data_IF_436837634636
#
_entry.id   IF_436837634636
#
_cell.length_a   1.000
_cell.length_b   1.000
_cell.length_c   1.000
_cell.angle_alpha   90.00
_cell.angle_beta   90.00
_cell.angle_gamma   90.00
#
_symmetry.space_group_name_H-M   'P 1'
#
loop_
_entity.id
_entity.type
_entity.pdbx_description
1 polymer ?
#
# COMPACT_ATOMS: atom_id res chain seq x y z
N UNK A 1 21.07 -17.71 -23.12
CA UNK A 1 21.50 -16.44 -22.54
C UNK A 1 21.30 -16.83 -20.82
N UNK A 2 22.62 -16.83 -20.09
CA UNK A 2 22.16 -16.80 -18.71
C UNK A 2 21.12 -15.30 -18.20
N UNK A 3 20.01 -15.54 -17.19
CA UNK A 3 18.89 -14.28 -17.01
C UNK A 3 19.66 -14.14 -15.31
N UNK A 4 19.61 -12.84 -14.96
CA UNK A 4 20.21 -11.97 -14.43
C UNK A 4 19.16 -12.11 -13.30
N UNK A 5 19.07 -12.72 -12.13
CA UNK A 5 17.92 -12.79 -10.85
C UNK A 5 18.26 -11.07 -10.56
N UNK A 6 16.32 -10.52 -10.47
CA UNK A 6 16.35 -9.43 -10.17
C UNK A 6 15.32 -9.54 -9.00
N UNK A 7 15.25 -8.60 -7.92
CA UNK A 7 14.61 -7.92 -7.04
C UNK A 7 14.42 -6.54 -7.15
N UNK A 8 13.06 -6.51 -6.96
CA UNK A 8 12.34 -5.08 -7.03
C UNK A 8 12.25 -4.53 -5.40
N UNK A 9 12.20 -3.17 -5.34
CA UNK A 9 11.96 -2.97 -3.91
C UNK A 9 11.09 -1.89 -4.63
N UNK A 10 9.78 -1.37 -3.89
CA UNK A 10 8.84 -0.88 -4.23
C UNK A 10 8.63 0.07 -3.09
N UNK A 11 8.26 1.03 -2.95
CA UNK A 11 7.59 2.03 -1.87
C UNK A 11 6.61 2.66 -2.44
N UNK A 12 5.44 1.64 -1.90
CA UNK A 12 3.97 1.62 -2.12
C UNK A 12 3.59 3.37 -2.06
N UNK A 13 3.78 4.38 -1.21
CA UNK A 13 3.28 5.72 -0.68
C UNK A 13 3.71 6.33 -1.71
N UNK A 14 5.09 6.04 -2.38
CA UNK A 14 5.48 6.62 -3.11
C UNK A 14 5.09 6.89 -4.36
N UNK A 15 4.67 6.03 -4.62
CA UNK A 15 4.10 5.00 -5.99
C UNK A 15 2.55 5.38 -6.22
N UNK A 16 2.17 5.09 -5.05
CA UNK A 16 0.44 5.78 -4.88
C UNK A 16 0.16 7.21 -5.26
N UNK A 17 1.06 7.55 -4.72
CA UNK A 17 1.10 9.19 -5.15
C UNK A 17 1.23 9.58 -6.45
N UNK A 18 2.09 9.07 -7.24
CA UNK A 18 2.50 9.19 -8.96
C UNK A 18 1.45 8.72 -9.45
N UNK A 19 0.69 7.45 -9.06
CA UNK A 19 -0.25 6.94 -9.87
C UNK A 19 -1.51 7.64 -9.70
N UNK A 20 -2.13 8.55 -8.48
CA UNK A 20 -2.89 9.08 -8.57
C UNK A 20 -2.89 10.33 -9.31
N UNK A 21 -1.45 10.89 -9.66
CA UNK A 21 -0.92 12.53 -10.22
C UNK A 21 -1.27 12.00 -11.73
N UNK A 22 -1.23 10.94 -11.95
CA UNK A 22 -0.98 10.40 -13.47
C UNK A 22 -2.36 10.17 -13.53
N UNK A 23 -3.59 9.43 -13.23
CA UNK A 23 -4.73 9.25 -13.39
C UNK A 23 -5.76 10.71 -13.40
N UNK A 24 -5.22 11.15 -12.42
CA UNK A 24 -6.04 12.96 -12.41
C UNK A 24 -6.11 13.77 -13.76
N UNK A 25 -4.51 13.35 -13.71
CA UNK A 25 -3.96 14.24 -15.39
C UNK A 25 -5.26 14.26 -16.52
N UNK A 26 -5.60 14.73 -16.93
CA UNK A 26 -6.81 15.30 -18.38
C UNK A 26 -6.20 14.65 -19.67
N UNK A 27 -4.66 14.74 -19.83
CA UNK A 27 -3.86 14.22 -20.65
C UNK A 27 -3.58 13.06 -20.88
N UNK A 28 -3.75 12.27 -19.80
CA UNK A 28 -3.08 10.68 -19.64
C UNK A 28 -3.51 9.94 -20.52
N UNK A 29 -2.67 8.88 -20.83
CA UNK A 29 -3.16 8.16 -21.92
C UNK A 29 -4.30 7.29 -21.18
N UNK A 30 -5.56 6.89 -22.02
CA UNK A 30 -6.89 5.85 -21.83
C UNK A 30 -6.40 4.83 -20.87
N UNK A 31 -5.15 4.13 -21.40
CA UNK A 31 -4.91 3.02 -20.67
C UNK A 31 -4.62 3.08 -18.99
N UNK A 32 -4.25 4.45 -18.63
CA UNK A 32 -4.14 4.00 -17.38
C UNK A 32 -5.08 4.99 -16.82
N UNK A 33 -6.35 5.60 -17.21
CA UNK A 33 -7.50 6.21 -16.88
C UNK A 33 -8.21 4.74 -15.92
N UNK A 34 -8.86 5.26 -14.58
CA UNK A 34 -9.21 4.09 -13.62
C UNK A 34 -10.37 3.49 -14.12
N UNK A 35 -11.16 3.42 -15.39
CA UNK A 35 -11.70 2.32 -15.79
C UNK A 35 -11.01 0.69 -16.84
N UNK A 36 -9.59 1.78 -16.90
CA UNK A 36 -8.70 0.72 -17.87
C UNK A 36 -7.91 0.04 -16.88
N UNK A 37 -7.27 0.32 -15.92
CA UNK A 37 -6.09 0.30 -14.63
C UNK A 37 -6.77 0.97 -13.34
N UNK A 38 -6.78 -0.09 -12.22
CA UNK A 38 -7.05 -0.21 -11.23
C UNK A 38 -5.71 -0.70 -9.71
N UNK A 39 -5.10 0.57 -9.35
CA UNK A 39 -4.06 -0.20 -8.74
C UNK A 39 -4.57 -0.56 -7.05
N UNK A 40 -5.42 -0.47 -7.58
CA UNK A 40 -6.42 -1.28 -5.66
C UNK A 40 -6.40 -2.55 -6.10
N UNK A 41 -6.38 -2.65 -7.33
CA UNK A 41 -6.25 -4.30 -7.61
C UNK A 41 -5.04 -5.07 -7.57
N UNK A 42 -4.43 -6.09 -6.91
CA UNK A 42 -2.92 -6.12 -6.67
C UNK A 42 -2.61 -7.10 -8.31
N UNK A 43 -3.04 -7.87 -8.78
CA UNK A 43 -2.86 -8.60 -10.14
C UNK A 43 -2.24 -7.39 -11.29
N UNK A 44 -3.32 -6.13 -11.47
CA UNK A 44 -2.71 -4.96 -12.33
C UNK A 44 -1.60 -4.24 -12.08
N UNK A 45 -1.94 -4.14 -10.75
CA UNK A 45 -0.12 -3.09 -10.13
C UNK A 45 0.85 -4.27 -10.75
N UNK A 46 0.56 -5.65 -9.74
CA UNK A 46 1.96 -5.94 -10.15
C UNK A 46 2.71 -6.43 -11.41
N UNK A 47 1.28 -6.32 -12.86
CA UNK A 47 1.37 -6.33 -14.28
C UNK A 47 2.56 -5.16 -14.65
N UNK A 48 2.07 -3.99 -13.44
CA UNK A 48 2.48 -2.68 -13.97
C UNK A 48 4.69 -2.81 -13.59
N UNK A 49 4.54 -2.93 -11.99
CA UNK A 49 5.62 -3.89 -11.15
C UNK A 49 6.58 -4.34 -12.71
N UNK A 50 6.20 -5.26 -13.20
CA UNK A 50 6.58 -6.54 -13.98
C UNK A 50 6.97 -5.95 -14.97
N UNK A 51 6.62 -4.81 -15.84
CA UNK A 51 6.95 -4.29 -17.05
C UNK A 51 7.66 -3.49 -17.10
N UNK A 52 8.89 -3.20 -16.10
CA UNK A 52 10.22 -2.26 -15.61
C UNK A 52 11.08 -3.48 -15.80
N UNK A 53 10.83 -5.09 -15.85
CA UNK A 53 11.92 -5.52 -16.34
C UNK A 53 12.36 -5.85 -17.40
N UNK A 54 13.71 -5.69 -17.87
CA UNK A 54 14.25 -6.34 -19.11
C UNK A 54 14.53 -7.47 -19.72
N UNK A 55 14.16 -7.79 -20.38
CA UNK A 55 14.21 -9.16 -21.18
C UNK A 55 15.24 -10.54 -21.54
N UNK A 56 16.42 -9.71 -20.41
CA UNK A 56 17.39 -10.31 -19.60
C UNK A 56 17.49 -10.72 -18.16
N UNK A 57 16.41 -10.29 -17.51
CA UNK A 57 15.83 -10.40 -16.13
C UNK A 57 14.64 -11.06 -15.48
N UNK A 58 14.99 -11.68 -14.66
CA UNK A 58 14.03 -12.56 -14.02
C UNK A 58 13.38 -12.22 -12.74
N UNK A 59 12.70 -12.20 -12.50
CA UNK A 59 11.96 -11.74 -11.56
C UNK A 59 12.16 -12.83 -10.01
N UNK A 60 12.88 -12.54 -9.03
CA UNK A 60 13.37 -13.59 -7.90
C UNK A 60 12.20 -13.03 -6.75
N UNK A 61 12.13 -11.50 -6.47
CA UNK A 61 10.84 -11.08 -5.15
C UNK A 61 10.48 -9.59 -5.52
N UNK A 62 9.44 -9.33 -4.72
CA UNK A 62 9.27 -8.24 -4.62
C UNK A 62 9.08 -7.55 -3.24
N UNK A 63 9.88 -7.10 -2.81
CA UNK A 63 9.74 -6.35 -1.24
C UNK A 63 8.85 -5.24 -1.64
N UNK A 64 7.65 -5.08 -0.86
CA UNK A 64 6.64 -5.04 -1.00
C UNK A 64 6.35 -3.61 0.36
N UNK A 65 6.56 -2.34 0.50
CA UNK A 65 7.11 -1.39 1.61
C UNK A 65 5.45 -0.57 1.89
N UNK A 66 4.72 -0.52 2.35
CA UNK A 66 3.16 0.03 3.01
C UNK A 66 3.50 0.04 4.32
N UNK A 67 2.38 1.29 4.47
CA UNK A 67 2.06 1.68 5.45
C UNK A 67 1.41 0.45 6.56
N UNK A 68 1.81 0.71 7.81
CA UNK A 68 0.51 -0.26 8.88
C UNK A 68 -0.71 0.25 8.89
N UNK A 69 -1.57 -0.38 8.81
CA UNK A 69 -3.02 -0.05 9.54
C UNK A 69 -2.86 0.45 10.52
N UNK A 70 -3.76 1.09 11.27
CA UNK A 70 -4.20 1.69 12.29
C UNK A 70 -5.01 0.54 13.17
N UNK A 71 -4.78 -0.01 14.33
CA UNK A 71 -5.26 -0.64 15.15
C UNK A 71 -5.33 -0.14 16.38
N UNK A 72 -6.35 -0.27 16.85
CA UNK A 72 -7.00 -0.28 18.71
C UNK A 72 -6.52 -0.71 19.30
N UNK A 73 -5.55 -1.86 18.76
CA UNK A 73 -5.12 -3.31 20.14
C UNK A 73 -4.22 -2.56 20.54
N UNK A 74 -2.74 -1.58 19.41
CA UNK A 74 -1.97 -0.38 20.45
C UNK A 74 -2.40 -0.51 21.72
N UNK A 75 -3.12 0.65 21.72
CA UNK A 75 -3.56 1.62 22.96
C UNK A 75 -3.89 0.40 24.38
N UNK A 76 -4.57 -0.45 24.05
CA UNK A 76 -4.99 -1.84 24.86
C UNK A 76 -4.20 -1.70 26.42
N UNK A 77 -2.78 -2.41 25.77
CA UNK A 77 -1.93 -2.87 26.46
C UNK A 77 -1.09 -1.97 27.41
N UNK A 78 -1.61 -0.75 27.24
CA UNK A 78 -0.95 0.08 28.57
C UNK A 78 -1.59 1.45 29.17
N UNK A 79 -2.56 0.99 30.08
CA UNK A 79 -2.85 1.97 31.26
C UNK A 79 -3.58 3.28 30.03
N UNK A 80 -2.97 4.77 30.80
CA UNK A 80 -4.00 6.05 30.25
C UNK A 80 -4.10 5.78 28.81
N UNK A 81 -3.12 5.31 28.05
CA UNK A 81 -3.31 5.72 26.77
C UNK A 81 -4.56 4.94 25.94
N UNK A 82 -5.70 4.44 26.70
CA UNK A 82 -6.99 3.71 26.40
C UNK A 82 -7.74 5.23 26.94
N UNK A 83 -7.42 6.02 27.60
CA UNK A 83 -8.20 7.09 28.25
C UNK A 83 -7.96 8.07 27.17
N UNK A 84 -6.89 8.13 26.71
CA UNK A 84 -6.53 8.95 25.66
C UNK A 84 -7.57 8.58 24.37
N UNK A 85 -7.27 7.46 24.06
CA UNK A 85 -7.92 7.08 22.44
C UNK A 85 -9.33 7.13 22.94
N UNK A 86 -10.27 6.85 23.71
CA UNK A 86 -11.99 7.12 24.34
C UNK A 86 -11.94 8.77 24.41
N UNK A 87 -11.20 9.61 24.82
CA UNK A 87 -10.95 11.22 24.81
C UNK A 87 -11.10 11.43 23.52
N UNK A 88 -9.97 11.33 22.59
CA UNK A 88 -9.88 11.27 21.53
C UNK A 88 -10.94 11.16 20.21
N UNK A 89 -11.78 9.63 20.88
CA UNK A 89 -13.06 9.61 19.99
C UNK A 89 -14.09 10.30 20.30
N UNK A 90 -14.30 10.73 21.51
CA UNK A 90 -15.36 11.41 21.95
C UNK A 90 -14.96 12.93 21.59
N UNK A 91 -13.80 13.38 21.21
CA UNK A 91 -13.53 14.85 20.57
C UNK A 91 -13.36 14.94 19.22
N UNK A 92 -13.24 14.02 18.63
CA UNK A 92 -12.73 13.64 17.09
C UNK A 92 -13.64 12.57 16.43
N UNK A 93 -15.14 12.64 16.45
CA UNK A 93 -15.63 11.77 16.06
C UNK A 93 -15.43 11.27 14.72
N UNK A 94 -15.35 12.53 13.69
CA UNK A 94 -15.34 12.34 12.73
C UNK A 94 -13.85 11.74 11.89
N UNK A 95 -12.96 12.34 12.60
CA UNK A 95 -11.38 11.91 12.53
C UNK A 95 -11.08 10.49 12.51
N UNK A 96 -11.77 10.32 13.61
CA UNK A 96 -11.35 8.89 14.00
C UNK A 96 -12.24 7.93 13.11
N UNK A 97 -13.68 8.05 13.09
CA UNK A 97 -13.96 7.22 11.86
C UNK A 97 -13.12 7.40 10.19
N UNK A 98 -12.89 8.54 9.94
CA UNK A 98 -11.56 8.71 8.58
C UNK A 98 -10.59 7.55 8.96
N UNK A 99 -9.80 7.19 10.25
CA UNK A 99 -8.65 6.42 10.56
C UNK A 99 -9.36 5.50 10.26
N UNK A 100 -10.72 4.91 11.10
CA UNK A 100 -10.24 3.34 10.71
C UNK A 100 -10.80 2.96 9.04
N UNK A 101 -11.85 3.93 8.69
CA UNK A 101 -11.97 3.38 7.45
C UNK A 101 -10.69 3.65 6.56
N UNK A 102 -9.86 4.32 6.60
CA UNK A 102 -8.66 4.44 5.69
C UNK A 102 -7.77 3.10 6.28
N UNK A 103 -7.76 3.24 7.45
CA UNK A 103 -6.80 1.65 8.08
C UNK A 103 -7.70 -0.01 7.18
N UNK A 104 -9.29 0.33 7.53
CA UNK A 104 -9.48 -0.86 6.82
C UNK A 104 -9.30 -1.10 4.98
N UNK A 105 -9.49 0.22 4.35
CA UNK A 105 -8.29 0.12 3.21
C UNK A 105 -7.13 -0.48 3.19
N UNK A 106 -6.17 0.02 3.51
CA UNK A 106 -4.83 -0.38 3.51
C UNK A 106 -4.70 -2.12 4.39
N UNK A 107 -5.83 -2.33 5.55
CA UNK A 107 -5.63 -3.77 5.74
C UNK A 107 -6.04 -4.53 4.97
N UNK A 108 -7.20 -4.31 4.24
CA UNK A 108 -7.32 -5.14 2.72
C UNK A 108 -6.60 -4.85 1.42
N UNK A 109 -5.93 -4.09 1.44
CA UNK A 109 -4.62 -4.18 0.26
C UNK A 109 -3.76 -4.94 0.32
N UNK A 110 -3.14 -4.76 1.80
CA UNK A 110 -2.10 -5.23 2.50
C UNK A 110 -2.17 -6.42 2.59
N UNK A 111 -3.45 -6.65 2.78
CA UNK A 111 -3.71 -8.47 3.08
C UNK A 111 -3.83 -9.19 1.37
N UNK A 112 -4.21 -8.54 0.50
CA UNK A 112 -4.72 -8.79 -1.05
C UNK A 112 -2.93 -9.25 -1.87
N UNK A 113 -2.30 -7.85 -1.65
CA UNK A 113 -1.06 -7.69 -1.70
C UNK A 113 -0.31 -8.99 -1.72
N UNK A 114 0.02 -9.52 0.10
CA UNK A 114 1.10 -10.47 0.37
C UNK A 114 0.66 -11.66 0.05
N UNK A 115 -0.68 -11.95 -0.68
CA UNK A 115 -1.50 -13.20 -1.06
C UNK A 115 -0.69 -13.92 -2.79
N UNK A 116 -0.24 -12.23 -3.06
CA UNK A 116 -0.19 -12.51 -3.92
C UNK A 116 1.69 -13.19 -4.33
N UNK A 117 2.11 -14.38 -5.45
CA UNK A 117 3.56 -15.04 -5.60
C UNK A 117 4.72 -14.02 -5.98
N UNK A 118 5.64 -14.24 -5.08
CA UNK A 118 7.07 -13.88 -5.55
C UNK A 118 7.01 -12.60 -4.33
N UNK A 119 5.66 -11.87 -3.74
CA UNK A 119 5.49 -10.56 -3.09
C UNK A 119 5.96 -10.97 -1.52
N UNK A 120 6.66 -9.49 -0.76
CA UNK A 120 6.76 -9.66 0.55
C UNK A 120 7.06 -8.60 1.06
N UNK A 121 5.36 -7.94 1.93
CA UNK A 121 4.96 -6.84 2.35
C UNK A 121 5.85 -6.93 3.16
N UNK A 122 6.06 -5.37 3.68
CA UNK A 122 7.09 -4.96 4.55
C UNK A 122 6.44 -3.90 5.31
N UNK A 123 6.04 -3.89 6.74
CA UNK A 123 5.87 -2.35 7.37
C UNK A 123 6.84 -1.73 7.55
N UNK A 124 6.68 -0.06 6.60
CA UNK A 124 7.24 0.87 7.17
C UNK A 124 7.35 1.38 9.03
N UNK A 125 7.82 0.95 9.26
CA UNK A 125 8.05 1.32 10.81
C UNK A 125 8.14 2.62 10.75
N UNK A 126 7.05 3.54 10.57
CA UNK A 126 7.27 4.78 11.49
C UNK A 126 7.99 5.07 12.54
N UNK A 127 8.71 4.97 12.75
CA UNK A 127 9.70 5.43 13.92
C UNK A 127 10.06 7.23 13.87
N UNK A 128 9.10 7.83 13.77
CA UNK A 128 9.48 9.46 13.98
C UNK A 128 8.84 10.07 15.28
#
# INVERSE_FOLDING_TARGET
MEKTETTIFVDWENLLTDLRAIQKNLETDKRFKESHFNFNNPEQLLVLIRSFLEPKEELKRIYFYASEPFTEVEPRIKGNKNKELEEYKEKNPKDYEKRVNKSGIIQAFNHAIAQQNQVKLRSRSGNV
#
